data_IF_676757214969
#
_entry.id   IF_676757214969
#
_cell.length_a   1.000
_cell.length_b   1.000
_cell.length_c   1.000
_cell.angle_alpha   90.00
_cell.angle_beta   90.00
_cell.angle_gamma   90.00
#
_symmetry.space_group_name_H-M   'P 1'
#
loop_
_entity.id
_entity.type
_entity.pdbx_description
1 polymer ?
#
# COMPACT_ATOMS: atom_id res chain seq x y z
N UNK A 1 -31.46 57.56 20.76
CA UNK A 1 -30.34 56.60 20.17
C UNK A 1 -29.44 55.46 20.42
N UNK A 2 -29.76 54.61 19.81
CA UNK A 2 -29.31 53.29 20.34
C UNK A 2 -27.90 52.97 19.77
N UNK A 3 -26.83 52.61 20.73
CA UNK A 3 -25.45 52.49 19.55
C UNK A 3 -25.62 51.19 19.95
N UNK A 4 -25.21 50.51 18.90
CA UNK A 4 -25.34 49.43 18.41
C UNK A 4 -24.05 48.75 18.36
N UNK A 5 -23.15 47.55 19.22
CA UNK A 5 -22.37 47.40 19.38
C UNK A 5 -21.52 46.35 18.37
N UNK A 6 -21.25 46.56 17.24
CA UNK A 6 -20.86 45.49 15.82
C UNK A 6 -19.73 44.66 16.52
N UNK A 7 -19.76 43.16 17.32
CA UNK A 7 -18.85 42.51 17.67
C UNK A 7 -17.92 41.91 15.97
N UNK A 8 -16.86 42.42 15.86
CA UNK A 8 -15.77 41.62 14.66
C UNK A 8 -15.52 40.72 15.42
N UNK A 9 -15.95 39.15 15.16
CA UNK A 9 -15.18 38.11 15.21
C UNK A 9 -13.94 37.70 14.22
N UNK A 10 -13.09 37.85 14.75
CA UNK A 10 -11.45 37.88 13.25
C UNK A 10 -11.67 36.27 13.50
N UNK A 11 -12.44 35.16 12.44
CA UNK A 11 -12.04 34.10 12.26
C UNK A 11 -10.56 33.90 11.54
N UNK A 12 -9.51 32.96 13.25
CA UNK A 12 -8.49 33.41 12.30
C UNK A 12 -8.55 31.64 11.73
N UNK A 13 -8.45 31.97 10.54
CA UNK A 13 -8.15 31.02 9.15
C UNK A 13 -6.93 30.29 8.89
N UNK A 14 -7.20 29.27 10.23
CA UNK A 14 -5.79 28.12 10.26
C UNK A 14 -5.62 27.84 9.43
N UNK A 15 -4.82 27.48 8.62
CA UNK A 15 -3.94 26.97 7.71
C UNK A 15 -3.66 24.92 7.88
N UNK A 16 -4.99 24.34 7.72
CA UNK A 16 -5.45 23.17 7.36
C UNK A 16 -4.30 22.78 6.75
N UNK A 17 -3.27 22.41 6.70
CA UNK A 17 -2.75 21.42 5.57
C UNK A 17 -3.24 20.12 6.12
N UNK A 18 -3.85 19.64 5.23
CA UNK A 18 -4.14 18.33 4.70
C UNK A 18 -3.05 17.42 4.63
N UNK A 19 -2.74 16.50 5.59
CA UNK A 19 -2.03 15.10 5.50
C UNK A 19 -2.51 14.57 4.10
N UNK A 20 -1.55 14.29 3.01
CA UNK A 20 -1.77 13.78 1.99
C UNK A 20 -0.67 12.64 1.59
N UNK A 21 -1.42 11.35 1.78
CA UNK A 21 -0.03 10.29 1.54
C UNK A 21 -0.83 10.10 -0.15
N UNK A 22 0.80 10.00 -0.79
CA UNK A 22 0.54 9.62 -2.44
C UNK A 22 0.42 8.51 -2.61
N UNK A 23 -0.63 7.94 -2.31
CA UNK A 23 -0.93 6.07 -3.03
C UNK A 23 -2.32 6.33 -3.72
N UNK A 24 -2.15 5.84 -4.92
CA UNK A 24 -3.23 5.42 -5.52
C UNK A 24 -3.70 3.87 -5.98
N UNK A 25 -5.01 3.38 -5.58
CA UNK A 25 -6.22 4.58 -5.14
C UNK A 25 -5.68 4.93 -3.53
N UNK A 26 -5.94 6.51 -3.84
CA UNK A 26 -5.69 7.37 -2.07
C UNK A 26 -6.83 6.50 -1.08
N UNK A 27 -5.33 6.42 0.02
CA UNK A 27 -6.28 5.69 1.66
C UNK A 27 -7.44 6.40 2.43
N UNK A 28 -8.14 5.98 2.77
CA UNK A 28 -8.89 6.63 3.02
C UNK A 28 -9.07 6.83 4.62
N UNK A 29 -8.46 6.05 5.53
CA UNK A 29 -7.84 6.01 6.71
C UNK A 29 -6.63 6.04 6.91
N UNK A 30 -6.12 6.82 7.26
CA UNK A 30 -4.56 6.72 7.87
C UNK A 30 -4.14 7.78 8.87
N UNK A 31 -2.92 7.74 9.82
CA UNK A 31 -2.41 8.41 10.31
C UNK A 31 -0.93 9.07 10.55
N UNK A 32 -0.44 10.18 9.93
CA UNK A 32 0.56 10.19 9.76
C UNK A 32 1.87 10.62 11.18
N UNK A 33 2.80 9.56 11.14
CA UNK A 33 4.22 9.38 12.13
C UNK A 33 4.96 10.16 12.28
N UNK A 34 6.02 10.67 13.09
CA UNK A 34 7.49 10.93 12.64
C UNK A 34 8.57 9.98 12.47
N UNK A 35 9.12 10.77 11.12
CA UNK A 35 10.46 9.89 10.68
C UNK A 35 9.99 9.21 9.23
N UNK A 36 10.90 8.19 8.91
CA UNK A 36 10.16 7.52 8.09
C UNK A 36 11.45 6.12 8.79
N UNK A 37 10.46 4.53 7.63
CA UNK A 37 11.54 3.78 7.83
C UNK A 37 12.95 3.51 6.96
N UNK A 38 13.90 3.35 7.02
CA UNK A 38 15.11 3.27 5.65
C UNK A 38 14.81 1.75 5.80
N UNK A 39 14.46 1.64 4.37
CA UNK A 39 14.66 0.47 3.08
C UNK A 39 16.07 0.43 2.70
N UNK A 40 17.07 -1.21 3.15
CA UNK A 40 18.35 -0.99 2.38
C UNK A 40 18.53 -2.71 2.35
N UNK A 41 19.54 -2.95 1.84
CA UNK A 41 20.04 -4.34 1.64
C UNK A 41 19.81 -5.29 2.74
N UNK A 42 20.19 -4.39 4.12
CA UNK A 42 20.12 -4.85 5.51
C UNK A 42 18.55 -5.36 5.97
N UNK A 43 17.89 -4.75 5.00
CA UNK A 43 16.39 -4.91 5.52
C UNK A 43 16.09 -6.49 5.36
N UNK A 44 15.50 -6.96 6.00
CA UNK A 44 14.81 -7.85 6.41
C UNK A 44 13.54 -8.22 5.77
N UNK A 45 12.91 -9.27 5.29
CA UNK A 45 11.23 -9.45 5.35
C UNK A 45 10.99 -10.52 6.13
N UNK A 46 9.95 -10.57 6.53
CA UNK A 46 9.44 -12.13 7.72
C UNK A 46 8.08 -12.20 7.26
N UNK A 47 7.82 -13.47 6.92
CA UNK A 47 6.47 -13.70 6.74
C UNK A 47 6.43 -15.26 6.60
N UNK A 48 5.10 -15.95 6.90
CA UNK A 48 4.27 -17.39 7.25
C UNK A 48 4.89 -17.83 5.67
N UNK A 49 5.03 -18.78 5.33
CA UNK A 49 4.86 -20.17 4.14
C UNK A 49 3.91 -20.22 3.13
N UNK A 50 2.63 -19.70 4.09
CA UNK A 50 1.34 -19.47 3.35
C UNK A 50 1.31 -17.77 2.22
N UNK A 51 2.50 -16.74 2.70
CA UNK A 51 2.37 -16.28 1.99
C UNK A 51 3.20 -15.68 0.93
N UNK A 52 4.13 -16.96 0.58
CA UNK A 52 5.33 -17.73 -0.59
C UNK A 52 4.97 -16.46 -1.67
N UNK A 53 4.38 -16.63 -2.41
CA UNK A 53 3.73 -16.40 -3.07
C UNK A 53 3.58 -14.86 -3.41
N UNK A 54 2.82 -14.72 -2.62
CA UNK A 54 2.35 -12.64 -2.42
C UNK A 54 4.08 -12.22 -2.14
N UNK A 55 4.63 -12.71 -1.38
CA UNK A 55 5.99 -12.11 -0.64
C UNK A 55 6.97 -11.87 -1.57
N UNK A 56 7.03 -13.14 -2.34
CA UNK A 56 8.23 -13.65 -3.46
C UNK A 56 7.91 -12.48 -4.78
N UNK A 57 6.54 -12.35 -4.87
CA UNK A 57 5.84 -11.49 -5.83
C UNK A 57 6.35 -9.87 -5.27
N UNK A 58 6.10 -9.26 -3.86
CA UNK A 58 6.56 -7.79 -3.69
C UNK A 58 7.94 -8.12 -3.84
N UNK A 59 8.80 -8.84 -2.80
CA UNK A 59 10.57 -8.96 -2.94
C UNK A 59 10.74 -8.42 -4.52
N UNK A 60 10.36 -9.24 -5.59
CA UNK A 60 10.28 -8.68 -6.73
C UNK A 60 10.30 -7.76 -7.54
N UNK A 61 9.32 -7.08 -7.20
CA UNK A 61 8.64 -5.92 -7.33
C UNK A 61 9.89 -5.13 -6.86
N UNK A 62 10.08 -4.83 -4.83
CA UNK A 62 10.80 -4.16 -4.89
C UNK A 62 12.39 -3.92 -5.00
N UNK A 63 13.08 -5.34 -5.61
CA UNK A 63 13.80 -4.93 -6.33
C UNK A 63 14.09 -4.74 -7.99
N UNK A 64 13.17 -4.75 -8.64
CA UNK A 64 12.59 -4.68 -9.80
C UNK A 64 12.48 -2.58 -10.00
N UNK A 65 11.52 -1.84 -9.15
CA UNK A 65 11.57 -0.65 -8.46
C UNK A 65 12.83 0.18 -8.17
N UNK A 66 12.96 -0.56 -6.91
CA UNK A 66 13.69 0.06 -6.26
C UNK A 66 15.41 -0.04 -5.95
N UNK A 67 15.93 -1.52 -6.59
CA UNK A 67 17.07 -2.14 -7.06
C UNK A 67 17.44 -2.49 -5.50
N UNK A 68 16.62 -2.95 -4.32
CA UNK A 68 16.98 -3.27 -2.96
C UNK A 68 16.46 -4.97 -2.89
N UNK A 69 17.52 -5.37 -2.78
CA UNK A 69 17.09 -7.12 -2.39
C UNK A 69 16.55 -6.97 -0.67
N UNK A 70 15.26 -7.31 -1.08
CA UNK A 70 15.22 -7.97 0.29
C UNK A 70 15.07 -9.47 1.03
N UNK A 71 16.23 -9.94 2.37
CA UNK A 71 15.88 -11.77 2.27
C UNK A 71 15.10 -12.24 3.34
N UNK A 72 14.90 -13.18 3.18
CA UNK A 72 13.52 -13.85 4.48
C UNK A 72 14.79 -13.99 5.77
N UNK A 73 14.01 -13.29 6.91
CA UNK A 73 14.69 -13.79 8.29
C UNK A 73 13.61 -13.74 9.13
N UNK A 74 13.10 -14.93 9.87
CA UNK A 74 12.26 -15.17 10.74
C UNK A 74 12.50 -15.04 12.34
N UNK A 75 13.60 -14.20 12.31
CA UNK A 75 14.50 -14.05 13.72
C UNK A 75 14.20 -12.48 13.80
N UNK A 76 13.77 -11.83 12.60
CA UNK A 76 14.32 -10.59 12.37
C UNK A 76 13.23 -9.64 13.55
N UNK A 77 13.53 -9.04 14.30
CA UNK A 77 13.09 -7.99 15.03
C UNK A 77 12.73 -6.52 14.82
N UNK A 78 14.12 -5.90 14.56
CA UNK A 78 14.02 -4.64 14.47
C UNK A 78 14.77 -4.70 12.71
N UNK A 79 14.37 -3.13 11.64
CA UNK A 79 14.73 -3.36 10.11
C UNK A 79 14.66 -4.26 9.70
N UNK A 80 12.72 -4.63 9.77
CA UNK A 80 11.95 -5.76 9.47
C UNK A 80 10.80 -5.17 8.70
N UNK A 81 10.28 -5.62 7.71
CA UNK A 81 8.79 -5.95 6.76
C UNK A 81 8.34 -7.61 7.52
N UNK A 82 7.27 -7.33 7.98
CA UNK A 82 6.64 -7.96 8.57
C UNK A 82 5.16 -8.21 8.18
N UNK A 83 5.11 -9.02 7.55
CA UNK A 83 3.69 -10.05 7.01
C UNK A 83 2.72 -11.32 7.64
N UNK A 84 1.43 -10.66 8.02
CA UNK A 84 1.01 -11.78 8.91
C UNK A 84 -0.29 -11.27 8.58
N UNK A 85 -1.34 -12.41 8.39
CA UNK A 85 -3.16 -12.29 8.71
C UNK A 85 -3.55 -12.15 10.01
N UNK A 86 -2.84 -11.67 10.65
CA UNK A 86 -3.15 -11.77 12.52
C UNK A 86 -3.00 -9.98 12.18
N UNK A 87 -4.04 -9.92 12.27
CA UNK A 87 -4.57 -8.30 12.20
C UNK A 87 -4.47 -7.78 14.03
N UNK A 88 -4.28 -7.04 14.60
CA UNK A 88 -4.02 -6.44 15.76
C UNK A 88 -5.46 -6.11 16.67
N UNK A 89 -5.64 -7.14 17.61
CA UNK A 89 -7.02 -7.00 18.62
C UNK A 89 -7.97 -5.68 18.39
N UNK A 90 -7.53 -4.73 18.34
CA UNK A 90 -8.02 -3.59 18.48
C UNK A 90 -8.53 -3.25 17.07
N UNK A 91 -8.41 -3.73 16.11
CA UNK A 91 -8.51 -3.63 14.91
C UNK A 91 -9.93 -4.26 14.35
N UNK A 92 -10.88 -4.00 13.63
CA UNK A 92 -12.66 -4.26 13.30
C UNK A 92 -11.98 -4.14 11.56
N UNK A 93 -11.62 -5.37 11.52
CA UNK A 93 -11.83 -5.09 9.98
C UNK A 93 -13.06 -4.83 9.31
N UNK A 94 -13.43 -4.22 8.03
CA UNK A 94 -14.71 -4.05 7.38
C UNK A 94 -14.18 -4.73 5.88
N UNK A 95 -14.84 -6.37 5.82
CA UNK A 95 -14.53 -7.04 4.44
C UNK A 95 -13.67 -7.49 4.18
N UNK A 96 -13.67 -8.34 3.04
CA UNK A 96 -12.62 -9.34 2.69
C UNK A 96 -11.42 -8.77 1.90
N UNK A 97 -11.42 -7.54 1.93
CA UNK A 97 -10.40 -7.01 1.13
C UNK A 97 -9.09 -5.69 2.16
N UNK A 98 -10.27 -5.67 3.47
CA UNK A 98 -9.15 -5.20 4.47
C UNK A 98 -7.70 -5.14 4.80
N UNK A 99 -7.20 -4.63 4.58
CA UNK A 99 -5.77 -4.63 5.27
C UNK A 99 -5.44 -3.53 6.19
N UNK A 100 -4.30 -3.67 7.32
CA UNK A 100 -3.75 -2.77 7.98
C UNK A 100 -2.29 -3.11 7.78
N UNK A 101 -1.84 -1.20 7.36
CA UNK A 101 -0.31 -0.92 6.97
C UNK A 101 0.36 -0.08 8.52
N UNK A 102 1.48 -0.44 9.25
CA UNK A 102 1.92 0.07 10.69
C UNK A 102 3.32 0.49 10.41
N UNK A 103 3.62 1.65 9.97
CA UNK A 103 5.33 1.90 9.89
C UNK A 103 6.10 2.68 10.58
N UNK A 104 7.02 2.49 11.74
CA UNK A 104 7.31 2.79 12.03
C UNK A 104 8.87 2.86 11.86
N UNK A 105 9.98 3.76 12.33
CA UNK A 105 11.52 4.29 11.75
C UNK A 105 11.94 2.61 12.13
N UNK A 106 11.59 1.58 13.39
CA UNK A 106 11.95 0.27 13.72
C UNK A 106 11.50 -1.02 12.38
N UNK A 107 10.75 -0.62 12.01
CA UNK A 107 9.67 -2.33 11.51
C UNK A 107 8.43 -1.59 10.72
N UNK A 108 8.05 -2.42 9.54
CA UNK A 108 7.11 -2.15 8.73
C UNK A 108 6.20 -3.39 8.54
N UNK A 109 4.79 -3.54 9.33
CA UNK A 109 3.85 -4.25 9.84
C UNK A 109 2.99 -4.12 9.00
N UNK A 110 2.41 -5.37 8.24
CA UNK A 110 1.42 -5.16 7.16
C UNK A 110 0.88 -6.53 6.91
N UNK A 111 -0.89 -6.65 7.34
CA UNK A 111 -1.50 -7.42 7.62
C UNK A 111 -3.04 -7.06 6.84
N UNK A 112 -3.83 -8.20 7.21
CA UNK A 112 -5.13 -8.01 6.52
C UNK A 112 -5.73 -9.63 6.68
N UNK A 113 -7.40 -9.36 6.72
CA UNK A 113 -8.22 -10.52 6.87
C UNK A 113 -7.69 -12.17 6.20
N UNK A 114 -6.59 -11.71 5.03
CA UNK A 114 -6.55 -12.95 4.33
C UNK A 114 -5.79 -12.68 3.24
N UNK A 115 -5.11 -13.25 2.36
CA UNK A 115 -4.12 -13.19 1.52
C UNK A 115 -4.12 -11.98 0.60
N UNK A 116 -5.53 -11.97 0.07
CA UNK A 116 -5.94 -10.58 -0.87
C UNK A 116 -5.48 -9.12 -0.23
N UNK A 117 -6.08 -9.17 0.88
CA UNK A 117 -6.13 -8.03 1.83
C UNK A 117 -4.26 -7.61 2.39
N UNK A 118 -3.58 -8.62 2.79
CA UNK A 118 -2.58 -8.44 3.21
C UNK A 118 -1.45 -8.23 2.22
N UNK A 119 -1.92 -9.30 0.72
CA UNK A 119 -1.78 -8.41 -0.83
C UNK A 119 -1.70 -6.98 -1.27
N UNK A 120 -2.74 -6.39 -1.01
CA UNK A 120 -3.05 -4.72 -1.00
C UNK A 120 -2.06 -4.13 -0.30
N UNK A 121 -2.11 -4.52 0.90
CA UNK A 121 -1.24 -3.59 1.92
C UNK A 121 0.17 -4.16 1.61
N UNK A 122 0.43 -4.41 0.62
CA UNK A 122 2.13 -4.64 0.39
C UNK A 122 2.45 -3.53 -0.56
N UNK A 123 1.27 -3.60 -2.17
CA UNK A 123 0.84 -2.79 -3.04
C UNK A 123 1.01 -1.36 -1.92
N UNK A 124 0.30 -0.58 -0.94
CA UNK A 124 0.66 0.36 -0.84
C UNK A 124 1.54 0.94 -0.11
N UNK A 125 2.12 -0.42 0.85
CA UNK A 125 3.46 -0.12 1.52
C UNK A 125 4.49 0.43 0.12
N UNK A 126 4.67 -0.79 -1.01
CA UNK A 126 5.54 -0.41 -2.35
C UNK A 126 5.78 1.33 -2.85
N UNK A 127 4.02 1.34 -3.03
CA UNK A 127 3.77 3.00 -3.35
C UNK A 127 4.82 3.98 -2.60
N UNK A 128 4.04 3.89 -1.08
CA UNK A 128 5.09 4.87 -0.34
C UNK A 128 6.52 4.71 -0.30
N UNK A 129 7.02 3.48 -0.58
CA UNK A 129 8.27 4.12 -0.77
C UNK A 129 9.16 4.52 -1.73
N UNK A 130 9.48 5.72 -1.39
CA UNK A 130 10.78 7.33 -2.41
C UNK A 130 11.93 6.32 -2.98
N UNK A 131 11.50 6.16 -3.83
CA UNK A 131 12.93 5.82 -4.80
C UNK A 131 14.32 6.57 -4.71
N UNK A 132 13.31 8.08 -4.20
CA UNK A 132 15.41 8.97 -4.17
C UNK A 132 15.67 8.87 -2.86
N UNK A 133 14.94 8.14 -1.87
CA UNK A 133 15.74 8.04 -0.75
C UNK A 133 15.74 7.13 0.07
N UNK A 134 14.81 5.53 -0.48
CA UNK A 134 15.15 4.70 0.06
C UNK A 134 14.17 4.37 1.35
N UNK A 135 13.31 5.15 1.40
CA UNK A 135 12.26 5.14 3.02
C UNK A 135 10.97 5.43 2.56
N UNK A 136 10.58 4.69 3.59
CA UNK A 136 9.13 5.22 3.53
C UNK A 136 8.32 5.65 4.88
N UNK A 137 7.60 6.78 4.55
CA UNK A 137 7.21 7.56 6.05
C UNK A 137 6.45 6.77 6.97
N UNK A 138 6.85 7.14 7.94
CA UNK A 138 6.44 6.56 8.98
C UNK A 138 4.44 6.97 9.54
N UNK A 139 4.06 5.92 9.39
CA UNK A 139 2.00 5.99 9.32
C UNK A 139 1.79 4.98 9.81
N UNK A 140 -0.16 4.97 10.05
CA UNK A 140 -0.62 4.28 10.21
C UNK A 140 -1.28 4.11 9.30
N UNK A 141 -2.43 2.77 8.41
CA UNK A 141 -3.24 2.61 7.48
C UNK A 141 -3.98 1.81 8.09
N UNK A 142 -5.69 1.83 7.64
CA UNK A 142 -6.13 0.93 7.76
C UNK A 142 -7.01 1.42 6.82
N UNK A 143 -7.58 0.30 5.82
CA UNK A 143 -7.71 0.61 4.81
C UNK A 143 -8.70 -0.55 3.97
N UNK A 144 -9.56 -0.67 2.99
CA UNK A 144 -10.25 -1.86 2.18
C UNK A 144 -11.08 -0.72 0.82
N UNK A 145 -11.26 -2.02 0.42
CA UNK A 145 -11.83 -1.30 -1.52
C UNK A 145 -13.07 -0.98 -0.99
N UNK A 146 -14.05 0.03 -0.58
CA UNK A 146 -15.45 0.20 0.10
C UNK A 146 -16.47 0.19 -1.75
N UNK A 147 -15.81 0.79 -2.64
CA UNK A 147 -16.61 1.34 -3.46
C UNK A 147 -16.96 0.96 -4.88
N UNK A 148 -16.01 -0.20 -5.44
CA UNK A 148 -16.15 -1.42 -6.49
C UNK A 148 -15.86 -2.89 -6.11
N UNK A 149 -16.59 -3.90 -6.39
CA UNK A 149 -15.98 -5.50 -6.30
C UNK A 149 -15.32 -5.58 -7.44
N UNK A 150 -15.84 -4.92 -8.55
CA UNK A 150 -15.05 -5.18 -9.72
C UNK A 150 -14.25 -3.91 -10.92
N UNK A 151 -13.06 -4.42 -10.84
CA UNK A 151 -11.92 -3.38 -10.94
C UNK A 151 -11.30 -4.17 -11.90
N UNK A 152 -11.75 -3.65 -13.49
CA UNK A 152 -11.90 -4.64 -14.64
C UNK A 152 -10.53 -3.86 -15.71
N UNK A 153 -9.59 -4.51 -16.11
CA UNK A 153 -8.55 -3.89 -17.29
C UNK A 153 -8.98 -4.91 -18.80
N UNK A 154 -9.11 -4.45 -19.44
CA UNK A 154 -9.48 -5.37 -20.81
C UNK A 154 -8.35 -5.32 -21.80
N UNK A 155 -7.79 -6.14 -22.36
CA UNK A 155 -6.51 -5.85 -23.38
C UNK A 155 -6.94 -6.69 -24.21
N UNK A 156 -6.93 -6.61 -25.48
CA UNK A 156 -6.94 -7.33 -26.47
C UNK A 156 -5.82 -7.48 -27.27
N UNK A 157 -5.85 -8.87 -27.56
CA UNK A 157 -4.30 -9.54 -27.75
C UNK A 157 -4.67 -10.43 -29.45
N UNK A 158 -5.71 -9.96 -29.81
CA UNK A 158 -6.10 -10.96 -30.63
C UNK A 158 -6.31 -10.30 -32.33
N UNK A 159 -6.36 -8.88 -31.95
CA UNK A 159 -6.05 -8.02 -33.71
C UNK A 159 -4.54 -7.41 -33.14
N UNK A 160 -4.12 -6.86 -32.32
CA UNK A 160 -2.62 -7.03 -32.26
C UNK A 160 -1.45 -7.88 -30.32
N UNK A 161 -0.86 -8.68 -31.55
CA UNK A 161 -0.17 -9.53 -30.69
C UNK A 161 1.06 -8.72 -29.82
N UNK A 162 1.09 -8.80 -28.56
CA UNK A 162 1.86 -8.15 -27.16
C UNK A 162 2.92 -9.60 -26.52
N UNK A 163 4.21 -9.49 -26.87
CA UNK A 163 4.76 -10.13 -26.08
C UNK A 163 4.27 -10.59 -24.82
N UNK A 164 5.04 -11.61 -24.60
CA UNK A 164 4.14 -12.64 -23.18
C UNK A 164 4.99 -11.40 -21.75
N UNK A 165 6.23 -10.89 -22.06
CA UNK A 165 6.72 -10.65 -20.80
C UNK A 165 6.24 -8.60 -20.27
N UNK A 166 5.88 -7.90 -22.14
CA UNK A 166 4.61 -7.38 -21.68
C UNK A 166 3.58 -7.49 -21.03
N UNK A 167 2.78 -8.48 -21.29
CA UNK A 167 1.69 -9.04 -20.26
C UNK A 167 2.09 -9.08 -19.32
N UNK A 168 3.06 -9.49 -18.68
CA UNK A 168 3.83 -10.42 -17.08
C UNK A 168 3.63 -8.45 -16.61
N UNK A 169 3.94 -7.97 -16.99
CA UNK A 169 4.78 -6.40 -16.89
C UNK A 169 3.54 -5.46 -16.84
N UNK A 170 2.28 -6.05 -17.39
CA UNK A 170 0.91 -4.86 -17.36
C UNK A 170 -0.10 -5.60 -16.29
N UNK A 171 0.15 -6.93 -15.81
CA UNK A 171 -0.49 -7.63 -14.61
C UNK A 171 0.16 -7.26 -13.48
N UNK A 172 1.47 -6.89 -13.22
CA UNK A 172 1.85 -6.35 -12.39
C UNK A 172 2.01 -4.94 -11.36
N UNK A 173 1.66 -4.04 -12.85
CA UNK A 173 0.58 -3.00 -12.87
C UNK A 173 -0.44 -2.92 -12.54
N UNK A 174 -1.50 -3.71 -12.71
CA UNK A 174 -2.52 -4.05 -12.41
C UNK A 174 -2.83 -4.22 -10.86
N UNK A 175 -1.57 -5.33 -10.42
CA UNK A 175 -1.71 -5.81 -9.26
C UNK A 175 -1.47 -4.30 -8.26
N UNK A 176 0.14 -3.09 -8.54
CA UNK A 176 0.43 -2.18 -8.03
C UNK A 176 -1.13 -1.45 -7.57
N UNK A 177 -1.78 -1.11 -8.82
CA UNK A 177 -2.83 -0.20 -8.79
C UNK A 177 -4.41 -1.32 -8.08
N UNK A 178 -4.49 -1.98 -7.62
CA UNK A 178 -4.75 -3.15 -6.90
C UNK A 178 -6.27 -3.11 -7.62
N UNK A 179 -5.93 -3.53 -9.02
CA UNK A 179 -7.14 -4.11 -9.98
C UNK A 179 -7.32 -5.33 -9.79
N UNK A 180 -8.47 -6.09 -10.10
CA UNK A 180 -8.38 -7.48 -9.32
C UNK A 180 -9.12 -8.43 -10.64
N UNK A 181 -9.52 -7.49 -11.92
CA UNK A 181 -10.09 -8.39 -12.78
C UNK A 181 -9.40 -7.89 -13.95
N UNK A 182 -8.69 -8.96 -14.91
CA UNK A 182 -8.05 -8.41 -16.06
C UNK A 182 -9.09 -10.14 -17.13
N UNK A 183 -9.91 -8.64 -17.83
CA UNK A 183 -10.56 -9.72 -19.18
C UNK A 183 -9.36 -9.26 -20.10
N UNK A 184 -8.58 -10.67 -20.46
CA UNK A 184 -8.08 -11.04 -21.92
C UNK A 184 -8.88 -11.71 -22.66
N UNK A 185 -8.50 -11.10 -23.71
CA UNK A 185 -9.25 -11.44 -25.47
C UNK A 185 -8.25 -11.79 -26.16
N UNK A 186 -8.49 -13.05 -26.14
CA UNK A 186 -7.79 -14.04 -26.77
C UNK A 186 -7.58 -13.87 -27.78
N UNK A 187 -8.95 -14.01 -28.84
CA UNK A 187 -9.36 -14.24 -30.11
C UNK A 187 -10.37 -13.83 -30.48
N UNK A 188 -10.67 -13.22 -31.73
CA UNK A 188 -11.96 -12.95 -32.41
C UNK A 188 -11.99 -13.17 -33.83
#
# INVERSE_FOLDING_TARGET
>A
MKKLLLLLTLFSCGKFFAQSLNVIPAVKDFKMGKGSFSVNEKTSIKFKDSFKPEAEAFMLMVKNIYGITLTKNDNASENVIEIENQLPIDVKPAGNDFYRADITDKKIFIGGVNNQGTFRGMMTVLQLMNSKKNEVPCCNISDQEKNYQWRGMHLDVSRHFFPKDFIKKYIDLLAIYKMNTFHWHLTD
#
